data_IF_542454964827
#
_entry.id   IF_542454964827
#
_cell.length_a   1.000
_cell.length_b   1.000
_cell.length_c   1.000
_cell.angle_alpha   90.00
_cell.angle_beta   90.00
_cell.angle_gamma   90.00
#
_symmetry.space_group_name_H-M   'P 1'
#
loop_
_entity.id
_entity.type
_entity.pdbx_description
1 polymer ?
#
# COMPACT_ATOMS: atom_id res chain seq x y z
N UNK A 1 -0.87 39.89 -23.79
CA UNK A 1 -1.12 39.62 -22.64
C UNK A 1 -2.06 38.63 -22.71
N UNK A 2 -2.05 37.79 -21.92
CA UNK A 2 -0.86 37.45 -20.65
C UNK A 2 -0.88 35.67 -20.20
N UNK A 3 0.23 35.32 -20.30
CA UNK A 3 0.19 33.63 -19.87
C UNK A 3 -0.08 33.61 -18.40
N UNK A 4 -1.32 33.30 -18.04
CA UNK A 4 -1.93 33.12 -16.73
C UNK A 4 -2.40 31.59 -16.04
N UNK A 5 -1.89 30.41 -17.16
CA UNK A 5 -2.62 28.77 -16.70
C UNK A 5 -1.22 28.75 -16.05
N UNK A 6 -0.69 29.20 -15.87
CA UNK A 6 0.90 29.08 -14.44
C UNK A 6 0.57 28.92 -12.96
N UNK A 7 0.34 30.55 -13.04
CA UNK A 7 -0.16 30.72 -11.64
C UNK A 7 -0.96 30.58 -11.09
N UNK A 8 -2.43 29.79 -11.44
CA UNK A 8 -3.14 29.22 -10.70
C UNK A 8 -3.33 27.87 -10.37
N UNK A 9 -2.60 26.97 -10.85
CA UNK A 9 -1.77 25.25 -10.35
C UNK A 9 -1.12 26.28 -9.25
N UNK A 10 0.13 26.68 -9.53
CA UNK A 10 0.98 27.23 -8.53
C UNK A 10 -0.09 27.56 -6.91
N UNK A 11 -0.63 28.79 -7.18
CA UNK A 11 -1.58 29.09 -6.21
C UNK A 11 -2.16 27.73 -5.81
N UNK A 12 -2.73 26.99 -6.55
CA UNK A 12 -3.72 25.72 -5.89
C UNK A 12 -3.11 24.82 -5.39
N UNK A 13 -1.73 24.73 -5.63
CA UNK A 13 -0.49 23.75 -4.41
C UNK A 13 -0.54 23.87 -3.36
N UNK A 14 0.04 25.76 -3.32
CA UNK A 14 0.29 25.91 -2.19
C UNK A 14 -0.87 25.97 -1.44
N UNK A 15 -2.10 26.18 -1.74
CA UNK A 15 -2.98 26.41 -0.79
C UNK A 15 -3.72 24.77 -0.27
N UNK A 16 -3.45 23.70 -1.13
CA UNK A 16 -3.48 22.56 -0.64
C UNK A 16 -2.30 22.24 0.44
N UNK A 17 -0.81 22.36 0.11
CA UNK A 17 0.12 22.17 0.73
C UNK A 17 -0.24 22.90 2.19
N UNK A 18 -0.55 24.28 2.73
CA UNK A 18 -0.70 24.68 3.48
C UNK A 18 -1.75 24.24 4.35
N UNK A 19 -3.30 24.06 3.32
CA UNK A 19 -4.29 23.56 4.29
C UNK A 19 -3.90 21.87 5.12
N UNK A 20 -3.45 21.28 4.10
CA UNK A 20 -3.44 19.19 4.35
C UNK A 20 -2.15 19.08 4.64
N UNK A 21 -0.69 19.71 4.10
CA UNK A 21 0.79 19.39 4.61
C UNK A 21 1.06 18.77 3.46
N UNK A 22 2.58 18.40 3.77
CA UNK A 22 2.72 16.66 2.56
C UNK A 22 1.83 15.45 3.05
N UNK A 23 1.06 15.24 1.70
CA UNK A 23 0.55 13.77 1.97
C UNK A 23 1.84 12.67 1.91
N UNK A 24 0.78 11.48 2.69
CA UNK A 24 1.83 10.22 3.37
C UNK A 24 0.82 9.18 2.69
N UNK A 25 1.32 8.31 2.75
CA UNK A 25 0.85 6.89 2.95
C UNK A 25 1.59 6.12 4.25
N UNK A 26 0.52 5.55 5.30
CA UNK A 26 0.97 5.00 6.27
C UNK A 26 0.70 3.74 6.86
N UNK A 27 1.57 2.48 6.57
CA UNK A 27 1.20 1.13 6.65
C UNK A 27 2.02 0.12 7.25
N UNK A 28 1.26 -0.98 8.12
CA UNK A 28 1.79 -1.60 8.64
C UNK A 28 1.50 -3.37 8.44
N UNK A 29 2.64 -4.10 8.33
CA UNK A 29 2.57 -5.37 7.92
C UNK A 29 2.29 -6.36 9.06
N UNK A 30 1.09 -7.28 9.29
CA UNK A 30 1.15 -8.51 10.27
C UNK A 30 2.36 -9.87 9.82
N UNK A 31 3.10 -10.19 10.25
CA UNK A 31 4.02 -11.10 9.75
C UNK A 31 3.72 -12.42 11.05
N UNK A 32 3.61 -13.43 10.12
CA UNK A 32 3.73 -14.92 10.77
C UNK A 32 5.11 -14.83 12.65
N UNK A 33 4.33 -15.42 13.58
CA UNK A 33 5.28 -15.35 14.90
C UNK A 33 5.85 -14.29 15.44
N UNK A 34 5.38 -12.55 15.03
CA UNK A 34 5.82 -11.42 15.29
C UNK A 34 4.68 -10.98 15.45
N UNK A 35 3.24 -11.00 14.83
CA UNK A 35 2.66 -9.96 14.86
C UNK A 35 2.33 -8.93 14.39
N UNK A 36 1.07 -7.93 14.23
CA UNK A 36 1.71 -6.32 14.12
C UNK A 36 2.91 -5.62 13.95
N UNK A 37 3.78 -5.46 13.05
CA UNK A 37 4.80 -4.57 13.15
C UNK A 37 4.11 -3.16 13.47
N UNK A 38 5.75 -2.33 14.03
CA UNK A 38 5.54 -0.67 13.73
C UNK A 38 4.92 -0.43 12.28
N UNK A 39 3.78 0.96 12.43
CA UNK A 39 3.52 1.53 11.50
C UNK A 39 5.17 1.98 10.67
N UNK A 40 5.03 2.21 9.34
CA UNK A 40 6.33 2.29 8.41
C UNK A 40 5.47 3.42 7.53
N UNK A 41 6.28 4.65 6.59
CA UNK A 41 5.47 5.82 5.94
C UNK A 41 6.53 5.68 4.42
N UNK A 42 5.60 6.28 3.21
CA UNK A 42 6.59 6.12 1.90
C UNK A 42 7.77 5.34 1.69
N UNK A 43 7.68 4.41 1.34
CA UNK A 43 8.82 3.56 0.47
C UNK A 43 9.78 2.84 1.30
N UNK A 44 8.87 2.78 2.69
CA UNK A 44 10.10 2.32 3.69
C UNK A 44 9.55 0.59 3.78
N UNK A 45 10.32 -0.12 4.43
CA UNK A 45 9.99 -1.70 4.32
C UNK A 45 8.99 -2.19 5.45
N UNK A 46 7.13 -2.10 5.26
CA UNK A 46 6.99 -3.18 5.93
C UNK A 46 7.52 -4.47 5.92
N UNK A 47 7.31 -5.33 7.23
CA UNK A 47 7.26 -6.98 6.94
C UNK A 47 8.66 -7.14 7.53
N UNK A 48 9.18 -8.37 6.53
CA UNK A 48 10.65 -8.64 6.78
C UNK A 48 11.01 -9.41 5.51
N UNK A 49 12.58 -9.17 5.60
CA UNK A 49 13.02 -10.37 4.53
C UNK A 49 14.05 -10.92 4.57
N UNK A 50 14.16 -12.03 3.92
CA UNK A 50 15.19 -12.78 4.19
C UNK A 50 15.19 -13.88 5.69
N UNK A 51 13.75 -13.34 6.57
CA UNK A 51 13.91 -14.30 7.42
C UNK A 51 12.40 -15.45 7.33
N UNK A 52 12.40 -15.52 6.18
CA UNK A 52 11.50 -17.05 5.81
C UNK A 52 10.35 -16.97 6.47
N UNK A 53 9.51 -15.31 6.64
CA UNK A 53 8.15 -15.03 7.37
C UNK A 53 7.13 -14.49 6.37
N UNK A 54 5.96 -15.17 6.44
CA UNK A 54 4.98 -14.61 5.65
C UNK A 54 4.65 -13.60 6.24
N UNK A 55 3.95 -12.38 5.42
CA UNK A 55 3.16 -11.55 5.54
C UNK A 55 1.99 -12.44 5.62
N UNK A 56 0.87 -12.32 6.55
CA UNK A 56 -0.48 -12.90 6.56
C UNK A 56 -1.65 -11.41 6.47
N UNK A 57 -1.30 -10.38 6.78
CA UNK A 57 -2.13 -9.08 6.43
C UNK A 57 -1.53 -7.66 6.28
N UNK A 58 -1.79 -6.66 5.69
CA UNK A 58 -1.60 -5.42 5.83
C UNK A 58 -2.76 -4.24 6.08
N UNK A 59 -2.38 -3.28 6.63
CA UNK A 59 -3.43 -2.46 7.24
C UNK A 59 -2.59 -1.08 6.44
N UNK A 60 -3.36 -0.14 5.55
CA UNK A 60 -2.64 0.97 4.78
C UNK A 60 -3.69 2.33 5.15
N UNK A 61 -3.30 2.84 5.25
CA UNK A 61 -4.20 4.81 5.33
C UNK A 61 -3.03 5.86 4.68
N UNK A 62 -3.76 7.02 4.08
CA UNK A 62 -3.30 8.04 4.02
C UNK A 62 -3.61 9.14 5.32
N UNK A 63 -2.34 9.68 5.27
CA UNK A 63 -2.22 11.31 5.96
C UNK A 63 -2.14 12.67 5.18
N UNK A 64 -2.64 13.76 5.61
CA UNK A 64 -2.76 14.75 4.79
C UNK A 64 -3.05 14.75 3.51
N UNK A 65 -4.35 14.26 3.77
CA UNK A 65 -5.42 14.36 2.67
C UNK A 65 -6.86 14.78 2.13
N UNK A 66 -7.29 15.48 1.66
CA UNK A 66 -8.76 15.60 2.17
C UNK A 66 -9.45 14.25 1.90
N UNK A 67 -10.55 14.92 2.79
CA UNK A 67 -11.51 13.48 3.24
C UNK A 67 -12.52 13.14 2.16
N UNK A 68 -12.22 13.46 0.42
CA UNK A 68 -12.83 13.12 -0.54
C UNK A 68 -11.69 11.62 -0.63
N UNK A 69 -10.48 11.50 -0.49
CA UNK A 69 -9.42 11.00 -0.88
C UNK A 69 -9.47 9.82 0.04
N UNK A 70 -9.43 8.54 -0.50
CA UNK A 70 -9.38 6.95 0.20
C UNK A 70 -8.25 6.82 -0.19
N UNK A 71 -7.98 5.45 0.28
CA UNK A 71 -7.06 4.17 -0.01
C UNK A 71 -8.11 3.26 -0.17
N UNK A 72 -7.87 2.09 -0.69
CA UNK A 72 -8.53 0.89 -1.47
C UNK A 72 -7.64 0.15 -1.40
N UNK A 73 -7.88 -1.12 -0.78
CA UNK A 73 -7.00 -2.30 -1.28
C UNK A 73 -7.32 -4.04 -0.22
N UNK A 74 -7.15 -4.88 -1.25
CA UNK A 74 -6.82 -6.14 -0.95
C UNK A 74 -5.80 -6.99 -0.89
N UNK A 75 -6.39 -8.42 -0.63
CA UNK A 75 -5.26 -8.98 -0.41
C UNK A 75 -5.19 -10.74 -1.23
N UNK A 76 -4.75 -11.14 -2.08
CA UNK A 76 -4.50 -12.30 -2.31
C UNK A 76 -4.08 -13.46 -1.06
N UNK A 77 -4.98 -14.21 -0.77
CA UNK A 77 -4.80 -15.31 0.70
C UNK A 77 -4.58 -16.69 0.00
N UNK A 78 -3.43 -17.42 0.46
CA UNK A 78 -4.13 -18.73 -0.19
C UNK A 78 -4.64 -19.63 0.60
N UNK A 79 -4.85 -20.45 -0.55
CA UNK A 79 -6.39 -20.81 -0.30
C UNK A 79 -7.96 -20.44 -0.48
N UNK A 80 -7.58 -19.24 -0.04
CA UNK A 80 -9.11 -18.09 -0.18
C UNK A 80 -9.53 -17.66 -1.30
N UNK A 81 -8.24 -16.97 -2.04
CA UNK A 81 -8.27 -16.26 -3.11
C UNK A 81 -7.99 -14.36 -3.13
N UNK A 82 -8.70 -14.02 -3.88
CA UNK A 82 -8.66 -12.81 -3.34
C UNK A 82 -9.78 -12.02 -2.61
N UNK A 83 -9.80 -11.54 -1.12
CA UNK A 83 -11.04 -11.61 -0.12
C UNK A 83 -11.18 -10.23 -0.35
N UNK A 84 -12.37 -9.96 0.20
CA UNK A 84 -13.07 -8.72 0.04
C UNK A 84 -12.02 -6.94 -0.04
N UNK A 85 -12.43 -6.36 -0.63
CA UNK A 85 -12.01 -4.83 -0.62
C UNK A 85 -12.00 -4.45 0.52
N UNK A 86 -11.27 -3.44 1.06
CA UNK A 86 -11.03 -2.90 2.46
C UNK A 86 -10.36 -1.37 2.62
N UNK A 87 -10.86 -0.49 2.91
CA UNK A 87 -9.78 0.82 2.99
C UNK A 87 -9.46 1.24 4.52
N UNK A 88 -8.63 2.40 4.00
CA UNK A 88 -8.38 3.38 5.09
C UNK A 88 -8.39 2.63 6.70
N UNK A 89 -7.20 1.87 6.38
CA UNK A 89 -6.73 1.59 7.92
C UNK A 89 -7.39 0.28 8.19
N UNK A 90 -8.12 -0.38 7.68
CA UNK A 90 -8.61 -1.99 7.44
C UNK A 90 -8.02 -2.52 7.30
N UNK A 91 -8.03 -4.31 7.87
CA UNK A 91 -7.32 -5.21 7.88
C UNK A 91 -7.60 -5.76 6.27
N UNK A 92 -6.34 -5.95 5.58
CA UNK A 92 -6.72 -7.03 4.58
C UNK A 92 -5.93 -8.07 4.75
N UNK A 93 -6.41 -9.30 4.65
CA UNK A 93 -5.85 -10.92 4.83
C UNK A 93 -6.29 -11.48 5.81
N UNK A 94 -5.39 -12.19 6.55
CA UNK A 94 -5.92 -12.89 8.05
C UNK A 94 -4.57 -12.27 9.29
N UNK A 95 -5.61 -13.02 10.38
CA UNK A 95 -4.52 -13.03 11.59
C UNK A 95 -4.46 -13.99 12.22
N UNK A 96 -3.05 -14.68 12.30
CA UNK A 96 -2.87 -15.73 13.30
C UNK A 96 -3.48 -17.07 12.77
N UNK A 97 -3.93 -17.33 11.31
CA UNK A 97 -4.75 -18.29 11.14
C UNK A 97 -3.64 -19.25 10.15
N UNK A 98 -2.44 -18.91 9.85
CA UNK A 98 -1.50 -19.59 9.67
C UNK A 98 -1.62 -19.61 7.94
N UNK A 99 -2.09 -18.54 7.20
CA UNK A 99 -2.21 -17.91 5.83
C UNK A 99 -1.48 -17.35 5.27
N UNK A 100 -0.38 -17.24 4.05
CA UNK A 100 0.06 -16.42 3.87
C UNK A 100 -0.14 -15.71 2.69
N UNK A 101 -0.40 -14.08 2.32
CA UNK A 101 -0.66 -13.25 1.38
C UNK A 101 0.21 -13.63 0.32
N UNK A 102 -0.31 -13.83 -1.08
CA UNK A 102 0.37 -14.29 -2.35
C UNK A 102 0.25 -12.80 -3.44
N UNK A 103 -0.44 -11.98 -3.70
CA UNK A 103 -0.48 -10.86 -3.84
C UNK A 103 -1.11 -9.45 -3.39
N UNK A 104 -1.40 -8.32 -3.34
CA UNK A 104 -2.01 -7.21 -2.88
C UNK A 104 -2.68 -6.61 -4.50
N UNK A 105 -3.55 -5.68 -4.45
CA UNK A 105 -3.72 -4.40 -5.03
C UNK A 105 -3.93 -3.31 -4.17
N UNK A 106 -3.86 -2.23 -4.30
CA UNK A 106 -3.91 -1.13 -3.88
C UNK A 106 -4.32 0.03 -4.93
N UNK A 107 -5.09 0.74 -4.37
CA UNK A 107 -5.66 1.78 -5.36
C UNK A 107 -6.05 2.92 -4.43
N UNK A 108 -6.11 4.10 -4.70
CA UNK A 108 -6.53 5.51 -4.69
C UNK A 108 -7.88 6.17 -5.33
N UNK A 109 -8.55 6.93 -4.74
CA UNK A 109 -9.72 7.72 -5.23
C UNK A 109 -9.68 8.91 -5.04
N UNK A 110 -10.67 9.99 -5.95
CA UNK A 110 -10.27 11.43 -5.87
C UNK A 110 -9.21 12.25 -6.31
N UNK A 111 -8.58 11.36 -7.11
CA UNK A 111 -7.58 12.21 -8.11
C UNK A 111 -6.48 13.46 -7.47
N UNK A 112 -6.05 12.89 -5.82
CA UNK A 112 -5.17 13.56 -5.40
C UNK A 112 -3.98 13.66 -5.04
N UNK A 113 -3.80 12.16 -5.02
CA UNK A 113 -2.79 11.33 -5.26
C UNK A 113 -2.85 9.86 -5.73
N UNK A 114 -1.33 9.79 -6.91
CA UNK A 114 -1.44 8.41 -7.18
C UNK A 114 -0.32 7.62 -6.30
N UNK A 115 0.00 6.38 -6.40
CA UNK A 115 0.58 5.33 -5.29
C UNK A 115 1.46 4.48 -6.11
N UNK A 116 2.27 3.71 -6.06
CA UNK A 116 3.02 2.64 -6.10
C UNK A 116 3.75 2.08 -5.07
N UNK A 117 3.66 0.80 -5.19
CA UNK A 117 4.28 -0.18 -4.73
C UNK A 117 4.96 -1.51 -5.23
N UNK A 118 5.48 -2.13 -4.46
CA UNK A 118 6.00 -3.67 -4.84
C UNK A 118 6.17 -4.65 -3.34
N UNK A 119 6.47 -5.57 -4.08
CA UNK A 119 5.96 -6.72 -2.76
C UNK A 119 7.95 -7.51 -3.08
N UNK A 120 8.55 -7.99 -1.47
CA UNK A 120 9.25 -8.78 -1.72
C UNK A 120 8.79 -10.21 -1.65
N UNK A 121 8.84 -11.13 -2.41
CA UNK A 121 8.39 -12.34 -2.25
C UNK A 121 9.71 -13.43 -2.07
N UNK A 122 8.89 -14.45 -1.44
CA UNK A 122 10.44 -15.61 -1.22
C UNK A 122 10.67 -15.96 -2.32
N UNK A 123 12.33 -16.11 -1.93
CA UNK A 123 12.92 -16.36 -3.07
C UNK A 123 13.04 -16.35 -4.33
N UNK A 124 12.46 -14.51 -4.71
CA UNK A 124 11.90 -14.00 -5.71
C UNK A 124 12.97 -12.81 -5.50
N UNK A 125 12.63 -12.46 -4.30
CA UNK A 125 13.14 -10.80 -3.91
C UNK A 125 11.69 -9.49 -4.14
N UNK A 126 12.17 -8.63 -4.68
CA UNK A 126 11.46 -7.50 -4.40
C UNK A 126 10.94 -7.47 -5.89
N UNK A 127 9.48 -7.35 -6.64
CA UNK A 127 8.53 -7.47 -7.68
C UNK A 127 9.32 -5.74 -8.26
N UNK A 128 9.08 -5.72 -9.49
CA UNK A 128 9.10 -4.61 -9.99
C UNK A 128 7.75 -3.80 -9.71
N UNK A 129 7.99 -2.47 -9.30
CA UNK A 129 6.69 -1.25 -8.96
C UNK A 129 5.56 -1.58 -9.64
N UNK A 130 4.19 -2.13 -8.71
CA UNK A 130 3.68 -1.90 -9.62
C UNK A 130 2.75 -0.61 -8.93
N UNK A 131 1.38 0.14 -10.07
CA UNK A 131 0.71 0.96 -10.32
C UNK A 131 -0.80 1.04 -9.94
N UNK A 132 -0.88 2.26 -8.80
CA UNK A 132 -2.29 2.08 -8.57
C UNK A 132 -3.65 1.28 -9.11
N UNK A 133 -3.73 0.30 -8.42
CA UNK A 133 -4.91 -0.72 -8.99
C UNK A 133 -4.29 -1.85 -9.25
N UNK A 134 -2.98 -1.82 -10.22
CA UNK A 134 -2.26 -3.15 -10.28
C UNK A 134 -1.98 -4.70 -9.49
N UNK A 135 -1.74 -5.64 -10.02
CA UNK A 135 -1.16 -6.44 -9.14
C UNK A 135 -0.28 -6.87 -8.93
N UNK A 136 0.20 -6.48 -7.49
CA UNK A 136 1.66 -7.55 -7.16
C UNK A 136 1.84 -8.42 -6.24
N UNK A 137 3.01 -9.15 -6.94
CA UNK A 137 2.66 -10.28 -6.42
C UNK A 137 2.39 -11.44 -7.41
N UNK A 138 2.10 -12.84 -7.05
CA UNK A 138 1.76 -14.27 -7.65
C UNK A 138 0.26 -14.53 -6.82
N UNK A 139 -0.54 -14.97 -8.13
CA UNK A 139 -2.06 -15.78 -7.32
C UNK A 139 -2.12 -17.04 -7.48
N UNK A 140 -1.89 -17.94 -6.67
CA UNK A 140 -2.08 -19.64 -6.54
C UNK A 140 -0.96 -20.58 -7.40
N UNK A 141 0.80 -19.14 -6.96
CA UNK A 141 1.84 -20.20 -6.97
C UNK A 141 2.03 -20.30 -5.20
N UNK A 142 1.99 -20.54 -4.81
CA UNK A 142 1.98 -20.70 -3.08
C UNK A 142 3.22 -19.66 -3.23
N UNK A 143 3.47 -18.50 -3.49
CA UNK A 143 4.54 -17.75 -3.06
C UNK A 143 4.38 -16.18 -1.96
N UNK A 144 4.80 -16.92 -1.01
CA UNK A 144 4.26 -15.88 0.35
C UNK A 144 5.38 -14.79 -0.03
N UNK A 145 4.07 -13.60 -0.09
CA UNK A 145 5.06 -12.14 0.39
C UNK A 145 5.52 -11.95 1.85
N UNK A 146 6.44 -11.40 1.87
CA UNK A 146 7.12 -11.33 3.34
C UNK A 146 7.37 -9.84 3.41
N UNK A 147 7.51 -8.76 2.72
CA UNK A 147 6.80 -7.53 2.93
C UNK A 147 6.48 -6.83 1.38
N UNK A 148 6.15 -5.70 2.01
CA UNK A 148 5.77 -4.53 1.13
C UNK A 148 5.87 -2.88 1.51
N UNK A 149 6.31 -2.49 0.55
CA UNK A 149 7.06 -1.13 0.00
C UNK A 149 5.56 -0.15 -0.36
N UNK A 150 5.48 0.68 -0.39
CA UNK A 150 4.03 1.38 -0.66
C UNK A 150 4.59 2.96 -0.75
N UNK A 151 4.40 3.68 -1.42
CA UNK A 151 5.09 5.34 -1.69
C UNK A 151 3.81 5.83 -2.53
N UNK A 152 3.60 7.10 -2.57
CA UNK A 152 2.69 8.41 -3.23
C UNK A 152 3.80 8.20 -4.58
N UNK A 153 3.59 8.63 -5.68
CA UNK A 153 4.02 8.88 -6.89
C UNK A 153 3.06 10.35 -7.40
#
# INVERSE_FOLDING_TARGET
>A
MNLKNGENTVGMIRDIMQKYGKASVVYRAHVANKGWLPEVHDGQTAGTTGEARRMEAVEIRLENVPESVSVFYRAHVAGEGWLPEVHDGQTAGTTGEARQMEAVQIRTTGGFCTLEYRVHMAEKGWSPWSRNGETAGTTGEGRRIEAVEIRLA
#
